data_IF_056623842730
#
_entry.id   IF_056623842730
#
_cell.length_a   1.000
_cell.length_b   1.000
_cell.length_c   1.000
_cell.angle_alpha   90.00
_cell.angle_beta   90.00
_cell.angle_gamma   90.00
#
_symmetry.space_group_name_H-M   'P 1'
#
loop_
_entity.id
_entity.type
_entity.pdbx_description
1 polymer ?
#
# COMPACT_ATOMS: atom_id res chain seq x y z
N UNK A 1 17.62 10.67 10.79
CA UNK A 1 18.69 10.96 9.26
C UNK A 1 18.24 9.80 8.45
N UNK A 2 17.38 8.97 8.40
CA UNK A 2 16.81 7.69 7.16
C UNK A 2 16.10 8.20 6.41
N UNK A 3 14.64 8.72 6.50
CA UNK A 3 13.91 9.63 5.96
C UNK A 3 14.47 10.99 5.32
N UNK A 4 15.33 11.49 5.23
CA UNK A 4 16.34 12.65 4.86
C UNK A 4 16.87 11.93 3.93
N UNK A 5 17.78 10.94 4.04
CA UNK A 5 18.45 10.51 3.14
C UNK A 5 17.70 9.33 2.12
N UNK A 6 17.10 9.49 2.14
CA UNK A 6 15.78 8.06 1.56
C UNK A 6 14.78 9.25 0.49
N UNK A 7 14.45 10.33 1.08
CA UNK A 7 14.38 11.56 0.50
C UNK A 7 15.08 12.16 -0.38
N UNK A 8 16.05 12.18 -0.34
CA UNK A 8 17.04 13.22 -0.84
C UNK A 8 17.22 12.10 -2.15
N UNK A 9 17.71 10.91 -1.66
CA UNK A 9 17.84 10.09 -2.87
C UNK A 9 16.52 9.77 -3.84
N UNK A 10 15.61 9.82 -3.53
CA UNK A 10 14.00 10.16 -4.48
C UNK A 10 13.67 11.16 -5.06
N UNK A 11 14.65 12.52 -4.48
CA UNK A 11 14.69 13.50 -5.34
C UNK A 11 15.44 13.93 -6.47
N UNK A 12 16.84 13.10 -5.87
CA UNK A 12 18.04 12.53 -7.23
C UNK A 12 17.44 11.61 -8.05
N UNK A 13 16.90 10.76 -8.24
CA UNK A 13 16.71 10.18 -9.16
C UNK A 13 15.73 10.95 -9.88
N UNK A 14 14.27 11.63 -9.62
CA UNK A 14 13.36 12.19 -9.97
C UNK A 14 14.08 13.18 -10.77
N UNK A 15 15.25 13.84 -10.55
CA UNK A 15 15.66 15.16 -11.08
C UNK A 15 16.72 14.28 -12.45
N UNK A 16 17.07 13.56 -12.07
CA UNK A 16 17.43 12.97 -13.15
C UNK A 16 16.58 12.07 -14.46
N UNK A 17 15.74 11.54 -14.14
CA UNK A 17 14.95 10.75 -14.51
C UNK A 17 13.78 12.42 -15.52
N UNK A 18 13.72 13.61 -14.88
CA UNK A 18 13.35 14.49 -15.79
C UNK A 18 14.54 15.19 -16.86
N UNK A 19 15.83 15.52 -16.46
CA UNK A 19 16.81 15.96 -17.00
C UNK A 19 17.02 15.15 -18.43
N UNK A 20 17.25 13.63 -18.42
CA UNK A 20 17.27 12.85 -18.99
C UNK A 20 15.93 12.70 -20.09
N UNK A 21 15.06 12.70 -19.74
CA UNK A 21 13.40 13.60 -20.48
C UNK A 21 13.80 14.78 -21.18
N UNK A 22 14.21 15.56 -20.66
CA UNK A 22 14.44 17.14 -21.17
C UNK A 22 15.71 17.41 -22.34
N UNK A 23 16.77 16.19 -21.92
CA UNK A 23 17.26 16.36 -23.25
C UNK A 23 17.56 15.57 -24.42
N UNK A 24 16.29 14.37 -24.25
CA UNK A 24 16.00 13.89 -25.29
C UNK A 24 14.97 14.47 -26.26
N UNK A 25 15.80 15.22 -26.93
CA UNK A 25 14.96 16.30 -27.95
C UNK A 25 14.54 15.42 -29.61
N UNK A 26 15.08 14.24 -29.57
CA UNK A 26 14.56 13.59 -30.98
C UNK A 26 13.54 13.42 -30.72
N UNK A 27 12.98 14.14 -31.85
CA UNK A 27 11.32 14.28 -32.29
C UNK A 27 11.38 13.11 -33.48
N UNK A 28 10.16 12.15 -33.22
CA UNK A 28 9.38 10.66 -33.99
C UNK A 28 8.18 11.53 -34.90
N UNK A 29 8.02 11.00 -35.95
CA UNK A 29 7.17 11.38 -36.74
C UNK A 29 5.99 9.99 -36.37
N UNK A 30 4.71 10.50 -35.47
CA UNK A 30 3.72 9.02 -35.51
C UNK A 30 3.01 9.65 -37.18
N UNK A 31 2.99 8.75 -38.03
CA UNK A 31 2.19 8.37 -39.42
C UNK A 31 0.55 7.92 -38.48
N UNK A 32 -0.35 8.76 -37.67
CA UNK A 32 -1.87 8.20 -37.90
C UNK A 32 -2.34 7.86 -39.18
N UNK A 33 -3.52 7.05 -39.45
CA UNK A 33 -4.19 7.13 -40.48
C UNK A 33 -4.91 8.20 -41.40
N UNK A 34 -5.24 9.14 -40.37
CA UNK A 34 -5.76 10.18 -40.96
C UNK A 34 -4.58 11.67 -40.88
N UNK A 35 -3.73 11.59 -40.14
CA UNK A 35 -3.17 12.78 -39.76
C UNK A 35 -1.37 12.28 -39.16
N UNK A 36 -0.59 13.22 -39.41
CA UNK A 36 0.80 13.08 -38.79
C UNK A 36 1.07 14.14 -37.53
N UNK A 37 1.42 13.35 -36.61
CA UNK A 37 2.02 14.04 -34.98
C UNK A 37 3.38 13.86 -34.84
N UNK A 38 4.40 14.66 -34.67
CA UNK A 38 5.48 15.15 -34.55
C UNK A 38 5.64 14.81 -32.69
N UNK A 39 6.13 13.86 -32.18
CA UNK A 39 6.37 13.63 -31.00
C UNK A 39 7.45 13.26 -30.24
N UNK A 40 8.19 14.06 -29.55
CA UNK A 40 9.50 14.04 -28.54
C UNK A 40 9.69 12.43 -28.03
N UNK A 41 10.31 12.04 -28.15
CA UNK A 41 10.83 10.25 -27.24
C UNK A 41 10.40 10.80 -26.12
N UNK A 42 10.79 11.79 -25.28
CA UNK A 42 11.07 12.01 -24.05
C UNK A 42 9.39 12.05 -23.41
N UNK A 43 8.45 13.04 -23.69
CA UNK A 43 7.17 12.75 -23.60
C UNK A 43 6.60 11.89 -23.70
N UNK A 44 6.63 10.73 -24.97
CA UNK A 44 6.24 9.12 -24.86
C UNK A 44 6.54 8.99 -23.75
N UNK A 45 8.40 8.30 -23.72
CA UNK A 45 8.90 8.32 -22.15
C UNK A 45 8.09 8.54 -21.03
N UNK A 46 8.04 9.94 -20.55
CA UNK A 46 7.66 10.62 -19.60
C UNK A 46 6.17 9.87 -19.43
N UNK A 47 4.83 9.78 -20.15
CA UNK A 47 3.81 9.31 -20.35
C UNK A 47 4.07 7.83 -20.14
N UNK A 48 4.58 7.31 -20.80
CA UNK A 48 4.61 5.86 -20.36
C UNK A 48 4.94 4.96 -18.94
N UNK A 49 6.41 6.32 -18.28
CA UNK A 49 6.85 6.07 -16.92
C UNK A 49 5.85 6.36 -16.02
N UNK A 50 5.04 7.54 -16.51
CA UNK A 50 3.94 8.41 -15.35
C UNK A 50 2.81 7.00 -15.71
N UNK A 51 2.27 6.45 -16.43
CA UNK A 51 1.00 5.47 -15.80
C UNK A 51 1.42 4.64 -15.82
N UNK A 52 2.67 3.95 -15.95
CA UNK A 52 2.87 2.30 -15.51
C UNK A 52 3.68 2.44 -14.52
N UNK A 53 3.52 4.05 -13.26
CA UNK A 53 4.24 3.88 -11.90
C UNK A 53 2.84 4.01 -11.39
N UNK A 54 1.89 4.94 -12.29
CA UNK A 54 0.69 5.23 -11.53
C UNK A 54 0.08 4.18 -11.60
N UNK A 55 -0.18 2.87 -12.77
CA UNK A 55 -0.94 1.67 -12.10
C UNK A 55 -0.16 0.78 -11.15
N UNK A 56 1.33 0.63 -10.97
CA UNK A 56 2.22 -0.17 -10.23
C UNK A 56 1.66 0.47 -8.59
N UNK A 57 1.57 2.12 -8.41
CA UNK A 57 1.19 2.62 -7.00
C UNK A 57 0.07 2.04 -6.85
N UNK A 58 -1.17 2.55 -7.62
CA UNK A 58 -2.98 1.49 -7.19
C UNK A 58 -2.63 0.20 -6.92
N UNK A 59 -2.11 -0.64 -7.70
CA UNK A 59 -2.06 -1.42 -7.61
C UNK A 59 -1.60 -2.05 -5.89
N UNK A 60 0.23 -1.24 -5.89
CA UNK A 60 0.36 -1.85 -4.69
C UNK A 60 -0.07 -0.95 -3.24
N UNK A 61 -0.47 0.15 -3.27
CA UNK A 61 -1.25 0.85 -2.90
C UNK A 61 -2.92 -0.53 -2.37
N UNK A 62 -3.74 -0.68 -2.97
CA UNK A 62 -5.14 -1.59 -2.58
C UNK A 62 -4.44 -2.64 -2.23
N UNK A 63 -3.55 -3.39 -2.70
CA UNK A 63 -2.80 -4.48 -2.20
C UNK A 63 -2.69 -4.25 -0.41
N UNK A 64 -1.76 -3.01 -0.31
CA UNK A 64 -1.49 -2.63 1.24
C UNK A 64 -2.16 -2.07 2.19
N UNK A 65 -3.39 -1.58 1.33
CA UNK A 65 -4.53 -1.34 2.11
C UNK A 65 -5.31 -2.69 2.67
N UNK A 66 -5.44 -3.38 1.41
CA UNK A 66 -5.97 -5.20 2.08
C UNK A 66 -5.61 -5.58 3.04
N UNK A 67 -4.08 -5.75 2.90
CA UNK A 67 -3.46 -6.08 4.41
C UNK A 67 -3.50 -5.06 5.67
N UNK A 68 -3.58 -4.17 5.70
CA UNK A 68 -3.94 -3.36 6.47
C UNK A 68 -5.18 -3.56 7.61
N UNK A 69 -6.03 -3.28 6.27
CA UNK A 69 -7.74 -3.94 6.82
C UNK A 69 -7.99 -5.30 7.65
N UNK A 70 -7.16 -6.18 7.08
CA UNK A 70 -7.22 -7.47 7.67
C UNK A 70 -6.70 -7.78 8.86
N UNK A 71 -5.55 -7.41 9.42
CA UNK A 71 -4.44 -7.01 9.96
C UNK A 71 -5.43 -6.40 11.03
N UNK A 72 -5.69 -5.55 11.26
CA UNK A 72 -6.88 -4.49 12.44
C UNK A 72 -8.46 -5.26 12.71
N UNK A 73 -8.76 -6.37 11.08
CA UNK A 73 -9.81 -6.95 11.64
C UNK A 73 -9.32 -8.40 12.88
N UNK A 74 -8.11 -8.94 12.56
CA UNK A 74 -7.51 -9.99 12.86
C UNK A 74 -7.45 -9.67 14.11
N UNK A 75 -6.72 -8.54 14.81
CA UNK A 75 -6.40 -7.97 15.97
C UNK A 75 -7.29 -7.87 16.51
N UNK A 76 -8.60 -6.92 16.00
CA UNK A 76 -9.90 -6.89 16.77
C UNK A 76 -11.04 -8.64 16.87
N UNK A 77 -10.78 -9.43 16.33
CA UNK A 77 -10.94 -10.91 16.46
C UNK A 77 -10.28 -11.22 17.75
N UNK A 78 -9.18 -11.56 17.68
CA UNK A 78 -8.53 -12.16 18.60
C UNK A 78 -8.66 -11.37 20.49
N UNK A 79 -9.10 -10.13 20.38
CA UNK A 79 -9.23 -9.58 21.17
C UNK A 79 -10.23 -9.83 22.24
N UNK A 80 -11.44 -9.92 21.03
CA UNK A 80 -12.97 -10.62 21.59
C UNK A 80 -12.86 -11.94 21.88
N UNK A 81 -12.40 -12.66 21.52
CA UNK A 81 -11.38 -13.98 22.04
C UNK A 81 -10.93 -14.19 23.42
N UNK A 82 -9.66 -13.35 23.10
CA UNK A 82 -9.51 -13.39 24.78
C UNK A 82 -10.14 -12.71 25.99
N UNK A 83 -11.13 -11.55 25.66
CA UNK A 83 -12.09 -11.06 26.72
C UNK A 83 -13.73 -12.30 26.66
N UNK A 84 -13.76 -13.40 25.91
CA UNK A 84 -14.59 -14.32 26.32
C UNK A 84 -13.94 -15.20 26.57
N UNK A 85 -12.63 -15.69 26.88
CA UNK A 85 -11.51 -16.77 27.63
C UNK A 85 -11.34 -16.49 29.26
N UNK A 86 -11.23 -15.17 29.18
CA UNK A 86 -10.79 -14.50 30.78
C UNK A 86 -12.33 -14.22 31.84
N UNK A 87 -13.59 -14.38 31.37
CA UNK A 87 -14.76 -14.41 32.32
C UNK A 87 -14.93 -15.84 32.07
N UNK A 88 -14.63 -16.92 31.82
CA UNK A 88 -14.68 -18.29 32.09
C UNK A 88 -14.01 -19.30 32.92
N UNK A 89 -12.93 -18.18 32.97
CA UNK A 89 -12.25 -19.23 34.65
C UNK A 89 -12.56 -18.01 35.81
N UNK A 90 -13.29 -17.77 35.88
CA UNK A 90 -14.09 -16.68 36.94
C UNK A 90 -15.32 -17.17 37.16
N UNK A 91 -15.59 -18.78 37.82
CA UNK A 91 -16.91 -19.34 38.38
C UNK A 91 -16.66 -19.68 39.38
N UNK A 92 -17.36 -18.77 40.52
CA UNK A 92 -17.07 -19.12 41.86
C UNK A 92 -16.87 -20.69 42.02
N UNK A 93 -16.35 -21.62 42.75
CA UNK A 93 -15.97 -22.21 44.20
C UNK A 93 -16.62 -21.29 45.03
N UNK A 94 -17.98 -22.74 45.93
CA UNK A 94 -18.41 -22.49 46.74
C UNK A 94 -20.01 -21.58 46.75
N UNK A 95 -20.81 -22.42 45.99
CA UNK A 95 -22.34 -22.58 46.69
C UNK A 95 -22.99 -23.74 47.39
N UNK A 96 -22.68 -23.99 48.57
CA UNK A 96 -23.26 -24.76 49.53
C UNK A 96 -23.88 -26.32 48.58
N UNK A 97 -23.20 -27.18 49.78
CA UNK A 97 -23.72 -28.57 49.40
C UNK A 97 -24.65 -28.16 50.94
N UNK A 98 -26.14 -28.25 50.60
CA UNK A 98 -26.80 -28.62 52.16
C UNK A 98 -26.53 -30.32 52.66
N UNK A 99 -25.98 -30.48 53.88
CA UNK A 99 -25.66 -31.26 54.61
C UNK A 99 -26.63 -32.04 54.92
N UNK A 100 -27.54 -32.78 54.17
CA UNK A 100 -28.36 -33.79 54.96
C UNK A 100 -28.14 -34.30 56.57
N UNK A 101 -28.31 -33.85 57.24
CA UNK A 101 -28.12 -35.14 58.18
C UNK A 101 -29.35 -35.21 59.15
N UNK A 102 -29.26 -36.33 60.09
CA UNK A 102 -30.06 -36.73 60.77
C UNK A 102 -30.92 -36.62 61.61
#
# INVERSE_FOLDING_TARGET
>A
MKYFLIFLLVLAIFVISVTLGAQNDQVVTFNYLLAQGEFRISTLLAVLFAAGFAIGWLICGLFWLRVRVSLARAERKIKRLEQQIAPASATPAEAGVPAVKE
#
